data_IF_625308322976
#
_entry.id   IF_625308322976
#
_cell.length_a   1.000
_cell.length_b   1.000
_cell.length_c   1.000
_cell.angle_alpha   90.00
_cell.angle_beta   90.00
_cell.angle_gamma   90.00
#
_symmetry.space_group_name_H-M   'P 1'
#
loop_
_entity.id
_entity.type
_entity.pdbx_description
1 polymer ?
#
# COMPACT_ATOMS: atom_id res chain seq x y z
N UNK A 1 -6.16 -7.83 5.03
CA UNK A 1 -4.77 -6.84 5.56
C UNK A 1 -5.74 -5.22 5.87
N UNK A 2 -4.87 -4.04 6.39
CA UNK A 2 -5.60 -3.18 6.32
C UNK A 2 -4.12 -2.08 5.86
N UNK A 3 -5.04 -1.43 5.04
CA UNK A 3 -4.32 -0.57 3.66
C UNK A 3 -4.26 0.87 3.89
N UNK A 4 -3.37 1.94 3.94
CA UNK A 4 -3.77 3.24 3.74
C UNK A 4 -2.94 3.49 2.10
N UNK A 5 -4.23 3.48 1.52
CA UNK A 5 -3.77 3.86 0.28
C UNK A 5 -3.60 5.54 -0.37
N UNK A 6 -2.78 5.87 -1.36
CA UNK A 6 -1.85 6.80 -1.50
C UNK A 6 -3.23 7.83 -2.38
N UNK A 7 -3.48 8.80 -2.79
CA UNK A 7 -4.21 10.16 -3.43
C UNK A 7 -3.92 9.66 -5.02
N UNK A 8 -2.77 9.15 -5.45
CA UNK A 8 -2.50 8.89 -6.93
C UNK A 8 -2.83 7.62 -7.42
N UNK A 9 -3.32 6.47 -6.47
CA UNK A 9 -3.44 5.13 -6.79
C UNK A 9 -5.11 5.28 -7.33
N UNK A 10 -5.58 4.60 -8.66
CA UNK A 10 -6.76 4.59 -8.97
C UNK A 10 -7.58 3.90 -8.78
N UNK A 11 -8.81 4.48 -8.49
CA UNK A 11 -10.29 3.86 -8.24
C UNK A 11 -10.50 2.62 -8.71
N UNK A 12 -9.83 1.79 -9.77
CA UNK A 12 -9.93 0.33 -9.78
C UNK A 12 -9.56 -0.28 -9.18
N UNK A 13 -8.18 -0.13 -8.79
CA UNK A 13 -6.95 -0.49 -7.63
C UNK A 13 -7.94 -0.45 -6.78
N UNK A 14 -8.37 0.30 -6.14
CA UNK A 14 -9.06 0.19 -4.83
C UNK A 14 -10.20 -0.47 -4.73
N UNK A 15 -10.96 -0.16 -5.89
CA UNK A 15 -12.26 -1.03 -5.78
C UNK A 15 -12.18 -2.66 -5.97
N UNK A 16 -11.04 -2.62 -6.74
CA UNK A 16 -10.87 -4.74 -6.56
C UNK A 16 -10.04 -5.17 -5.18
N UNK A 17 -9.19 -4.54 -4.35
CA UNK A 17 -8.18 -4.75 -3.50
C UNK A 17 -9.67 -4.45 -2.55
N UNK A 18 -10.91 -3.53 -2.24
CA UNK A 18 -11.78 -3.90 -1.22
C UNK A 18 -12.41 -5.06 -1.44
N UNK A 19 -12.94 -5.10 -2.82
CA UNK A 19 -13.42 -6.26 -3.24
C UNK A 19 -13.12 -7.73 -2.82
N UNK A 20 -11.36 -7.84 -2.39
CA UNK A 20 -10.63 -9.23 -2.15
C UNK A 20 -10.95 -9.33 -0.63
N UNK A 21 -11.29 -8.21 0.29
CA UNK A 21 -11.87 -7.97 1.72
C UNK A 21 -10.87 -7.49 2.15
N UNK A 22 -10.03 -6.88 1.67
CA UNK A 22 -8.98 -5.81 2.51
C UNK A 22 -9.76 -4.47 2.75
N UNK A 23 -9.25 -4.07 4.21
CA UNK A 23 -9.83 -2.96 4.56
C UNK A 23 -8.99 -1.57 4.20
N UNK A 24 -9.47 -0.76 3.43
CA UNK A 24 -8.75 0.29 2.97
C UNK A 24 -9.02 1.35 3.57
N UNK A 25 -8.13 2.56 3.81
CA UNK A 25 -8.18 4.42 4.33
C UNK A 25 -7.49 4.62 3.33
N UNK A 26 -8.51 5.54 2.44
CA UNK A 26 -8.00 6.78 1.53
C UNK A 26 -7.25 8.06 1.99
N UNK A 27 -6.35 8.27 1.49
CA UNK A 27 -5.85 9.25 1.69
C UNK A 27 -6.22 10.75 1.63
N UNK A 28 -6.86 11.07 0.09
CA UNK A 28 -7.93 12.04 -0.40
C UNK A 28 -9.09 12.08 0.77
N UNK A 29 -9.63 10.94 0.88
CA UNK A 29 -11.30 10.71 1.78
C UNK A 29 -10.80 10.92 3.63
N UNK A 30 -9.64 10.50 4.05
CA UNK A 30 -9.78 10.20 5.78
C UNK A 30 -8.61 11.12 6.09
N UNK A 31 -7.90 11.57 5.38
CA UNK A 31 -6.73 12.52 5.98
C UNK A 31 -6.65 13.81 5.19
N UNK A 32 -7.29 14.14 4.17
CA UNK A 32 -7.58 15.19 3.08
C UNK A 32 -6.17 15.00 2.14
N UNK A 33 -6.47 15.46 1.18
CA UNK A 33 -5.58 15.77 -0.02
C UNK A 33 -4.57 16.83 0.13
N UNK A 34 -2.95 16.26 0.22
CA UNK A 34 -2.03 17.07 0.06
C UNK A 34 -1.30 16.58 1.92
N UNK A 35 -1.97 15.37 2.29
CA UNK A 35 -1.54 15.21 3.34
C UNK A 35 0.08 14.87 3.33
N UNK A 36 0.91 15.26 4.27
CA UNK A 36 2.50 14.87 4.06
C UNK A 36 2.61 12.90 4.24
N UNK A 37 3.60 12.63 3.58
CA UNK A 37 3.70 11.35 3.38
C UNK A 37 4.67 10.82 4.70
N UNK A 38 5.76 11.81 5.21
CA UNK A 38 6.05 11.19 6.79
C UNK A 38 4.71 10.69 7.82
N UNK A 39 3.33 12.03 7.04
CA UNK A 39 2.22 11.68 8.20
C UNK A 39 1.42 10.34 8.02
N UNK A 40 1.25 10.22 6.37
CA UNK A 40 0.38 8.72 6.38
C UNK A 40 1.56 7.96 6.59
N UNK A 41 2.91 7.58 6.25
CA UNK A 41 4.10 6.70 7.15
C UNK A 41 3.57 6.27 8.52
N UNK A 42 3.82 7.37 9.67
CA UNK A 42 3.44 7.45 11.09
C UNK A 42 2.53 7.14 11.55
N UNK A 43 1.22 7.80 10.56
CA UNK A 43 -0.50 6.88 11.35
C UNK A 43 -0.10 5.40 10.37
N UNK A 44 0.40 4.96 9.15
CA UNK A 44 0.20 3.80 9.36
C UNK A 44 0.93 2.54 9.74
N UNK A 45 2.28 3.22 10.28
CA UNK A 45 2.69 2.11 11.72
C UNK A 45 2.38 2.43 12.60
N UNK A 46 1.27 3.58 13.08
CA UNK A 46 0.83 3.41 14.73
C UNK A 46 -0.46 2.70 14.65
N UNK A 47 -0.91 2.55 13.68
CA UNK A 47 -2.44 1.61 13.25
C UNK A 47 -2.45 -0.07 13.05
N UNK A 48 -0.90 0.22 12.54
CA UNK A 48 -0.71 -1.80 11.90
C UNK A 48 -1.32 -1.51 10.18
N UNK A 49 -0.66 -0.69 10.10
CA UNK A 49 -1.39 -0.90 8.18
C UNK A 49 0.31 -0.50 6.97
N UNK A 50 -0.30 -0.98 6.04
CA UNK A 50 0.50 -1.14 5.14
C UNK A 50 0.00 0.03 4.27
N UNK A 51 1.45 1.02 3.67
CA UNK A 51 1.09 1.82 2.89
C UNK A 51 0.79 1.40 1.19
N UNK A 52 0.33 1.71 0.51
CA UNK A 52 0.49 1.82 -1.03
C UNK A 52 0.22 2.64 -1.88
N UNK A 53 1.42 2.52 -2.27
CA UNK A 53 1.61 4.22 -3.18
C UNK A 53 2.37 3.91 -4.63
N UNK A 54 2.38 4.85 -5.12
CA UNK A 54 3.33 5.06 -6.42
C UNK A 54 4.61 6.13 -6.42
N UNK A 55 4.47 6.68 -5.08
CA UNK A 55 5.37 7.71 -4.41
C UNK A 55 6.82 6.66 -4.38
N UNK A 56 8.04 7.55 -4.79
CA UNK A 56 9.50 7.03 -4.93
C UNK A 56 9.75 7.03 -3.14
N UNK A 57 9.48 8.63 -2.81
CA UNK A 57 9.63 8.73 -1.19
C UNK A 57 9.14 8.00 0.06
N UNK A 58 8.79 6.99 -0.73
CA UNK A 58 8.29 5.70 0.70
C UNK A 58 9.34 4.56 0.24
N UNK A 59 10.48 4.99 0.00
CA UNK A 59 11.61 3.71 -0.19
C UNK A 59 12.46 4.62 0.62
N UNK A 60 13.61 3.52 1.03
CA UNK A 60 14.76 4.13 1.83
C UNK A 60 14.32 4.65 3.06
N UNK A 61 13.11 4.27 3.84
CA UNK A 61 13.08 4.99 5.26
C UNK A 61 14.03 4.11 6.16
N UNK A 62 14.13 4.96 7.20
CA UNK A 62 14.57 4.12 8.66
C UNK A 62 13.97 3.51 9.45
N UNK A 63 14.24 2.29 9.55
CA UNK A 63 13.12 1.29 10.45
C UNK A 63 12.57 1.60 11.70
N UNK A 64 11.66 1.77 12.90
CA UNK A 64 10.82 1.28 12.19
C UNK A 64 9.90 2.17 11.36
N UNK A 65 9.34 1.31 10.41
CA UNK A 65 8.37 2.05 9.55
C UNK A 65 7.17 0.79 8.96
N UNK A 66 5.92 1.84 8.61
CA UNK A 66 5.05 1.07 7.89
C UNK A 66 5.43 0.04 6.88
N UNK A 67 4.98 -1.30 6.48
CA UNK A 67 4.86 -1.63 5.25
C UNK A 67 4.66 -1.30 4.18
N UNK A 68 5.51 -0.73 3.09
CA UNK A 68 5.55 -0.34 1.82
C UNK A 68 5.32 -1.20 0.97
N UNK A 69 3.77 -1.60 0.26
CA UNK A 69 3.54 -1.42 -1.20
C UNK A 69 3.89 -0.56 -2.60
N UNK A 70 4.99 -0.43 -2.96
CA UNK A 70 5.38 0.16 -4.05
C UNK A 70 5.01 -0.42 -5.75
N UNK A 71 4.56 1.08 -6.06
CA UNK A 71 3.85 0.38 -7.45
C UNK A 71 4.75 1.17 -8.61
N UNK A 72 5.87 0.62 -8.80
CA UNK A 72 6.66 1.83 -9.86
C UNK A 72 5.79 1.83 -11.37
N UNK A 73 4.91 1.20 -11.76
CA UNK A 73 4.51 1.71 -12.87
C UNK A 73 2.98 2.40 -12.46
N UNK A 74 2.70 3.02 -13.07
CA UNK A 74 1.83 4.23 -12.80
C UNK A 74 0.40 3.51 -13.42
N UNK A 75 0.15 2.09 -14.03
CA UNK A 75 -0.95 1.64 -14.67
C UNK A 75 -0.69 0.50 -14.34
N UNK A 76 -0.31 -0.26 -13.43
CA UNK A 76 -0.45 -1.55 -13.68
C UNK A 76 -1.59 -2.32 -13.63
N UNK A 77 -1.34 -3.88 -14.38
CA UNK A 77 -2.56 -4.68 -14.40
C UNK A 77 -3.20 -4.83 -13.00
N UNK A 78 -4.81 -4.00 -13.03
CA UNK A 78 -5.60 -4.22 -11.62
C UNK A 78 -5.41 -5.94 -11.08
N UNK A 79 -5.51 -6.84 -11.74
CA UNK A 79 -5.58 -8.17 -11.15
C UNK A 79 -4.15 -8.97 -10.76
N UNK A 80 -2.93 -8.30 -11.12
CA UNK A 80 -1.69 -8.64 -10.76
C UNK A 80 -1.57 -8.00 -9.37
N UNK A 81 -2.21 -6.60 -9.28
CA UNK A 81 -2.02 -6.19 -8.25
C UNK A 81 -2.55 -6.19 -7.01
N UNK A 82 -4.14 -7.02 -7.11
CA UNK A 82 -4.84 -7.27 -6.19
C UNK A 82 -4.17 -8.95 -5.90
N UNK A 83 -3.52 -9.70 -6.74
CA UNK A 83 -2.96 -11.36 -6.37
C UNK A 83 -1.55 -11.29 -5.75
N UNK A 84 -0.81 -10.50 -5.94
CA UNK A 84 0.12 -9.98 -4.99
C UNK A 84 -0.24 -9.51 -3.36
N UNK A 85 -1.04 -8.58 -3.77
CA UNK A 85 -1.05 -8.48 -1.98
C UNK A 85 -2.38 -9.23 -1.49
N UNK A 86 -2.78 -10.61 -2.21
CA UNK A 86 -3.31 -11.61 -1.66
C UNK A 86 -2.39 -12.39 -1.30
N UNK A 87 -1.28 -12.71 -2.25
CA UNK A 87 0.02 -13.39 -2.06
C UNK A 87 0.33 -13.48 -0.80
N UNK A 88 0.51 -11.92 -0.55
CA UNK A 88 1.23 -11.61 0.26
C UNK A 88 0.83 -11.85 1.92
N UNK A 89 -0.30 -11.75 1.92
CA UNK A 89 -1.04 -12.21 3.10
C UNK A 89 -1.45 -13.47 3.28
N UNK A 90 -1.82 -14.04 2.09
CA UNK A 90 -1.67 -15.72 2.47
C UNK A 90 -0.78 -16.60 2.42
N UNK A 91 0.41 -16.52 2.64
CA UNK A 91 1.74 -16.58 2.92
C UNK A 91 2.26 -16.38 3.65
N UNK A 92 2.30 -15.29 4.74
CA UNK A 92 2.28 -15.11 6.02
C UNK A 92 3.58 -14.54 5.85
N UNK A 93 3.97 -13.37 4.94
CA UNK A 93 5.14 -12.66 4.62
C UNK A 93 5.25 -12.04 5.67
N UNK A 94 6.40 -11.52 6.31
CA UNK A 94 6.78 -10.53 7.39
C UNK A 94 6.95 -9.78 6.89
N UNK A 95 6.44 -8.59 6.98
CA UNK A 95 6.13 -7.12 6.40
C UNK A 95 6.55 -6.47 7.06
N UNK A 96 7.27 -6.16 8.77
CA UNK A 96 7.49 -5.52 9.42
C UNK A 96 8.62 -4.73 8.78
N UNK A 97 8.95 -3.08 8.73
CA UNK A 97 9.72 -2.46 8.18
C UNK A 97 10.17 -2.69 6.60
N UNK A 98 9.37 -3.62 5.93
CA UNK A 98 9.72 -4.36 4.55
C UNK A 98 8.76 -2.84 3.37
N UNK A 99 9.84 -3.08 2.37
CA UNK A 99 9.23 -2.68 1.00
C UNK A 99 9.13 -3.53 -0.03
N UNK A 100 7.63 -3.31 -0.53
CA UNK A 100 7.43 -4.45 -1.17
C UNK A 100 7.08 -4.00 -2.88
N UNK A 101 7.45 -4.36 -3.92
CA UNK A 101 7.49 -3.93 -5.47
C UNK A 101 6.11 -4.81 -5.98
N UNK A 102 5.02 -3.76 -6.02
CA UNK A 102 3.69 -4.82 -6.31
C UNK A 102 3.50 -4.21 -7.91
N UNK A 103 3.34 -4.88 -8.76
CA UNK A 103 3.24 -6.68 -8.59
C UNK A 103 4.02 -7.19 -8.32
N UNK A 104 5.21 -6.80 -8.93
CA UNK A 104 6.33 -7.55 -9.79
C UNK A 104 6.79 -8.46 -8.26
N UNK A 105 7.38 -9.71 -8.63
CA UNK A 105 7.36 -11.05 -7.81
C UNK A 105 6.80 -11.44 -6.64
N UNK A 106 5.77 -10.97 -6.95
CA UNK A 106 4.38 -11.51 -6.03
C UNK A 106 3.38 -12.22 -7.19
N UNK A 107 3.01 -13.84 -7.14
CA UNK A 107 2.26 -14.73 -7.89
C UNK A 107 1.55 -14.00 -9.20
#
# INVERSE_FOLDING_TARGET
MRIIVDENVSDAIVNAIRAAGHELALVRNTYGNGTDDTEIESRASEDGRAVLTHDDDFLGLDPPHAPIFFMPDDSPPVARVVGAVNWLEENGVDLTDGEFFVPDGWA
#
